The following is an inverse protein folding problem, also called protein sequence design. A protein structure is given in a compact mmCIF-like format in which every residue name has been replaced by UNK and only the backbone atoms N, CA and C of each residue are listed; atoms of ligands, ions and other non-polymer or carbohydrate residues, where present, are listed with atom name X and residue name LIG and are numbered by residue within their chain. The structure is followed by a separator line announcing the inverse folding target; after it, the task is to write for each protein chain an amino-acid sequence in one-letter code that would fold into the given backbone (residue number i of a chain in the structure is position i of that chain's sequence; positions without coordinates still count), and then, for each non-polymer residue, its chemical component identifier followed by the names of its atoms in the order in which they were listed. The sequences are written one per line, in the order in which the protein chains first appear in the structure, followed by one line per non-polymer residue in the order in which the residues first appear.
data_IF_835477943863
#
_entry.id   IF_835477943863
#
_cell.length_a   1.000
_cell.length_b   1.000
_cell.length_c   1.000
_cell.angle_alpha   90.00
_cell.angle_beta   90.00
_cell.angle_gamma   90.00
#
_symmetry.space_group_name_H-M   'P 1'
#
loop_
_entity.id
_entity.type
_entity.pdbx_description
1 polymer ?
#
# COMPACT_ATOMS: atom_id res chain seq x y z
N UNK A 1 -18.09 -39.27 -13.05
CA UNK A 1 -19.16 -39.36 -12.22
C UNK A 1 -18.64 -39.26 -10.61
N UNK A 2 -17.98 -37.45 -10.21
CA UNK A 2 -17.81 -37.24 -9.12
C UNK A 2 -19.00 -37.88 -7.67
N UNK A 3 -18.45 -38.36 -6.99
CA UNK A 3 -19.00 -38.29 -5.54
C UNK A 3 -19.42 -37.08 -4.76
N UNK A 4 -20.93 -36.80 -4.81
CA UNK A 4 -21.06 -35.96 -3.83
C UNK A 4 -20.91 -36.31 -1.94
N UNK A 5 -20.43 -34.82 -1.46
CA UNK A 5 -20.00 -35.44 -0.01
C UNK A 5 -21.59 -34.88 0.66
N UNK A 6 -21.70 -35.55 1.20
CA UNK A 6 -23.25 -35.00 2.02
C UNK A 6 -23.27 -34.67 2.92
N UNK A 7 -23.19 -33.40 2.90
CA UNK A 7 -23.91 -32.53 3.89
C UNK A 7 -25.19 -32.98 4.55
N UNK A 8 -25.08 -33.94 5.35
CA UNK A 8 -26.41 -34.00 5.84
C UNK A 8 -26.68 -34.04 7.29
N UNK A 9 -27.58 -33.03 7.82
CA UNK A 9 -28.07 -33.46 9.38
C UNK A 9 -29.22 -31.97 9.23
N UNK A 10 -30.24 -32.31 9.57
CA UNK A 10 -31.61 -31.22 9.80
C UNK A 10 -31.37 -30.32 11.07
N UNK A 11 -30.50 -29.48 10.54
CA UNK A 11 -30.23 -28.18 11.67
C UNK A 11 -29.57 -27.25 11.19
N UNK A 12 -30.39 -26.37 10.30
CA UNK A 12 -30.01 -25.25 10.05
C UNK A 12 -28.90 -24.54 10.53
N UNK A 13 -27.93 -23.62 9.85
CA UNK A 13 -26.87 -22.57 10.16
C UNK A 13 -27.29 -21.92 11.55
N UNK A 14 -27.22 -22.68 12.95
CA UNK A 14 -27.60 -21.90 14.45
C UNK A 14 -26.42 -20.81 13.98
N UNK A 15 -27.08 -19.32 13.98
CA UNK A 15 -26.67 -18.22 13.73
C UNK A 15 -25.97 -17.85 15.65
N UNK A 16 -25.08 -18.80 15.58
CA UNK A 16 -24.06 -18.34 17.07
C UNK A 16 -24.00 -16.63 17.08
N UNK A 17 -24.69 -16.39 18.51
CA UNK A 17 -24.48 -14.99 18.52
C UNK A 17 -22.97 -14.95 18.89
N UNK A 18 -22.41 -13.54 18.20
CA UNK A 18 -20.91 -13.15 18.82
C UNK A 18 -20.35 -13.59 20.03
N UNK A 19 -18.90 -14.43 20.04
CA UNK A 19 -18.62 -14.98 20.56
C UNK A 19 -17.90 -13.53 21.53
N UNK A 20 -18.12 -13.62 23.03
CA UNK A 20 -17.43 -12.31 23.55
C UNK A 20 -15.82 -11.61 23.36
N UNK A 21 -15.03 -12.32 22.32
CA UNK A 21 -14.20 -12.26 22.21
C UNK A 21 -14.20 -11.38 20.95
N UNK A 22 -15.10 -11.72 19.96
CA UNK A 22 -15.27 -10.68 19.04
C UNK A 22 -15.89 -9.44 19.36
N UNK A 23 -16.88 -9.34 20.26
CA UNK A 23 -17.29 -7.87 21.04
C UNK A 23 -16.08 -6.89 21.73
N UNK A 24 -15.33 -7.72 22.10
CA UNK A 24 -14.33 -7.04 22.66
C UNK A 24 -13.23 -6.50 21.65
N UNK A 25 -12.96 -7.30 20.22
CA UNK A 25 -12.54 -7.01 19.34
C UNK A 25 -12.93 -5.68 19.22
N UNK A 26 -14.83 -5.92 18.66
CA UNK A 26 -15.15 -4.79 18.05
C UNK A 26 -15.05 -3.49 19.09
N UNK A 27 -15.34 -3.81 20.21
CA UNK A 27 -14.37 -2.23 21.75
C UNK A 27 -13.72 -1.12 20.96
N UNK A 28 -12.52 -2.56 21.28
CA UNK A 28 -11.15 -1.59 21.09
C UNK A 28 -11.15 -1.47 19.55
N UNK A 29 -11.19 -2.33 18.35
CA UNK A 29 -11.12 -1.78 17.70
C UNK A 29 -12.11 -0.18 16.83
N UNK A 30 -13.65 -0.03 17.77
CA UNK A 30 -13.93 1.15 17.76
C UNK A 30 -13.29 2.23 18.51
N UNK A 31 -13.03 2.29 19.38
CA UNK A 31 -11.97 3.47 20.15
C UNK A 31 -10.77 3.50 19.40
N UNK A 32 -9.74 2.80 18.57
CA UNK A 32 -8.44 2.85 17.88
C UNK A 32 -9.24 3.90 16.79
N UNK A 33 -10.06 3.40 16.06
CA UNK A 33 -10.72 4.07 14.94
C UNK A 33 -11.31 5.28 15.16
N UNK A 34 -11.80 5.81 16.26
CA UNK A 34 -12.59 6.84 16.72
C UNK A 34 -11.32 7.82 17.50
N UNK A 35 -9.79 7.43 17.28
CA UNK A 35 -8.78 7.81 17.81
C UNK A 35 -8.62 7.77 19.17
N UNK A 36 -9.75 7.37 19.95
CA UNK A 36 -9.18 6.96 21.60
C UNK A 36 -8.13 6.12 22.25
N UNK A 37 -7.61 5.43 21.43
CA UNK A 37 -6.48 4.64 21.38
C UNK A 37 -5.51 4.76 20.14
N UNK A 38 -4.27 6.08 20.65
CA UNK A 38 -3.76 6.39 19.27
C UNK A 38 -2.96 5.52 19.13
N UNK A 39 -2.18 5.25 17.41
CA UNK A 39 -1.55 4.36 17.01
C UNK A 39 0.18 4.56 17.91
N UNK A 40 0.58 3.88 17.89
CA UNK A 40 1.66 3.47 19.03
C UNK A 40 1.48 3.35 20.57
N UNK A 41 0.54 3.40 20.79
CA UNK A 41 -0.43 3.33 22.29
C UNK A 41 -0.22 2.10 22.78
N UNK A 42 0.09 1.71 23.86
CA UNK A 42 0.32 0.21 24.53
C UNK A 42 -1.34 0.29 25.05
N UNK A 43 -1.91 -0.75 25.06
CA UNK A 43 -3.28 -0.99 25.72
C UNK A 43 -2.78 -1.51 27.22
N UNK A 44 -4.24 -1.21 27.65
CA UNK A 44 -3.74 -1.32 29.30
C UNK A 44 -3.58 -3.20 29.72
N UNK A 45 -2.64 -3.20 30.89
CA UNK A 45 -2.43 -5.06 30.76
C UNK A 45 -3.52 -5.80 30.80
N UNK A 46 -3.18 -7.10 30.19
CA UNK A 46 -4.30 -8.48 30.15
C UNK A 46 -4.84 -7.88 31.73
N UNK A 47 -3.98 -8.10 32.77
CA UNK A 47 -5.15 -8.31 34.38
C UNK A 47 -6.06 -7.17 33.91
N UNK A 48 -6.05 -6.03 33.77
CA UNK A 48 -6.69 -4.57 33.77
C UNK A 48 -7.50 -4.95 32.72
N UNK A 49 -7.70 -5.06 31.75
CA UNK A 49 -8.64 -5.63 30.60
C UNK A 49 -9.39 -7.13 31.26
N UNK A 50 -9.18 -8.12 31.49
CA UNK A 50 -9.90 -9.09 32.05
C UNK A 50 -10.90 -8.42 33.24
N UNK A 51 -10.18 -7.63 33.88
CA UNK A 51 -11.03 -7.24 35.00
C UNK A 51 -12.07 -5.81 34.23
N UNK A 52 -11.39 -5.27 33.62
CA UNK A 52 -12.47 -4.04 33.01
C UNK A 52 -13.61 -4.81 32.18
N UNK A 53 -13.72 -6.13 31.62
CA UNK A 53 -14.63 -6.88 30.27
C UNK A 53 -14.88 -8.13 31.18
N UNK A 54 -15.00 -8.32 32.32
CA UNK A 54 -15.11 -9.26 33.48
C UNK A 54 -15.22 -10.73 32.29
N UNK A 55 -13.80 -10.63 31.73
CA UNK A 55 -13.40 -12.41 31.32
C UNK A 55 -12.54 -12.83 31.70
N UNK A 56 -12.54 -14.05 30.71
CA UNK A 56 -11.45 -15.09 31.20
C UNK A 56 -10.19 -14.79 30.32
N UNK A 57 -8.64 -14.78 30.63
CA UNK A 57 -7.83 -15.07 29.94
C UNK A 57 -7.61 -15.23 28.45
N UNK A 58 -7.80 -16.54 28.42
CA UNK A 58 -8.37 -17.55 26.85
C UNK A 58 -9.33 -16.29 25.83
N UNK A 59 -9.91 -15.94 26.39
CA UNK A 59 -11.51 -14.98 25.73
C UNK A 59 -10.44 -13.72 24.94
N UNK A 60 -9.87 -12.96 26.35
CA UNK A 60 -9.22 -12.08 25.81
C UNK A 60 -8.13 -12.14 24.87
N UNK A 61 -6.93 -13.30 25.06
CA UNK A 61 -6.35 -13.45 23.62
C UNK A 61 -6.66 -13.85 22.72
N UNK A 62 -8.19 -14.54 22.40
CA UNK A 62 -8.75 -15.10 21.28
C UNK A 62 -8.84 -13.26 20.58
N UNK A 63 -9.70 -12.21 21.54
CA UNK A 63 -9.93 -10.75 21.01
C UNK A 63 -8.98 -10.26 20.39
N UNK A 64 -7.74 -10.76 21.37
CA UNK A 64 -6.19 -10.14 20.90
C UNK A 64 -5.41 -10.46 19.38
N UNK A 65 -5.90 -11.74 18.55
CA UNK A 65 -5.58 -12.32 18.23
C UNK A 65 -6.72 -11.80 16.36
N UNK A 66 -7.77 -12.00 17.09
CA UNK A 66 -9.01 -11.20 15.81
C UNK A 66 -7.88 -9.44 15.66
N UNK A 67 -8.08 -8.86 16.16
CA UNK A 67 -7.48 -7.78 16.51
C UNK A 67 -6.09 -7.64 15.39
N UNK A 68 -4.63 -8.71 16.12
CA UNK A 68 -3.79 -8.68 14.78
C UNK A 68 -3.91 -9.40 13.64
N UNK A 69 -4.73 -10.33 13.54
CA UNK A 69 -5.22 -10.53 12.03
C UNK A 69 -5.61 -9.34 11.21
N UNK A 70 -5.85 -8.73 11.92
CA UNK A 70 -6.64 -7.24 11.26
C UNK A 70 -5.46 -6.60 11.49
N UNK A 71 -4.16 -6.55 11.64
CA UNK A 71 -3.09 -5.30 11.85
C UNK A 71 -3.34 -4.04 12.88
N UNK A 72 -4.62 -4.21 13.42
CA UNK A 72 -4.46 -2.93 14.89
C UNK A 72 -3.74 -2.96 15.57
N UNK A 73 -3.28 -4.29 15.95
CA UNK A 73 -2.22 -4.12 17.71
C UNK A 73 -1.27 -5.34 17.13
N UNK A 74 -0.35 -5.57 17.96
CA UNK A 74 1.01 -6.47 17.98
C UNK A 74 0.58 -6.61 19.46
N UNK A 75 0.94 -7.90 19.57
CA UNK A 75 1.46 -8.14 20.86
C UNK A 75 2.65 -8.85 21.28
N UNK A 76 3.27 -8.05 21.99
CA UNK A 76 4.99 -8.35 22.73
C UNK A 76 5.09 -8.83 23.88
N UNK A 77 5.54 -10.05 23.78
CA UNK A 77 5.76 -11.32 24.97
C UNK A 77 6.57 -10.29 25.94
N UNK A 78 6.67 -10.64 27.00
CA UNK A 78 7.63 -10.38 28.22
C UNK A 78 7.28 -9.63 29.59
N UNK A 79 7.99 -9.70 29.96
CA UNK A 79 7.81 -8.35 31.03
C UNK A 79 7.72 -6.96 31.23
N UNK A 80 8.18 -6.57 29.75
CA UNK A 80 7.88 -5.03 28.93
C UNK A 80 6.97 -4.99 27.80
N UNK A 81 6.15 -6.16 27.48
CA UNK A 81 5.31 -6.56 26.31
C UNK A 81 4.07 -6.24 26.55
N UNK A 82 2.81 -6.71 26.07
CA UNK A 82 2.40 -5.50 25.82
C UNK A 82 1.20 -5.78 24.46
N UNK A 83 0.16 -4.98 24.46
CA UNK A 83 -0.65 -5.43 23.49
C UNK A 83 -0.39 -3.63 22.72
N UNK A 84 0.28 -3.24 21.52
CA UNK A 84 0.25 -1.80 21.07
C UNK A 84 -0.42 -1.71 19.88
N UNK A 85 -1.03 -0.53 19.77
CA UNK A 85 -1.63 -0.11 18.68
C UNK A 85 -0.80 0.18 17.67
N UNK A 86 -1.07 0.03 16.29
CA UNK A 86 -0.50 -0.05 15.31
C UNK A 86 -1.06 1.12 14.39
N UNK A 87 -0.62 1.58 13.41
CA UNK A 87 -1.29 2.28 12.23
C UNK A 87 -1.93 1.36 11.37
N UNK A 88 -3.14 1.73 10.52
CA UNK A 88 -3.44 0.93 9.80
C UNK A 88 -2.30 1.13 8.55
N UNK A 89 -2.18 -0.20 7.78
CA UNK A 89 -0.92 -0.17 6.65
C UNK A 89 -1.53 -0.86 6.10
N UNK A 90 -1.24 -0.11 4.61
CA UNK A 90 -1.68 -0.54 3.35
C UNK A 90 -1.20 -1.58 2.54
N UNK A 91 -0.23 -2.33 2.64
CA UNK A 91 0.39 -3.18 2.74
C UNK A 91 -0.32 -4.69 2.63
N UNK A 92 -1.14 -4.62 4.36
CA UNK A 92 -1.90 -5.27 4.80
C UNK A 92 -2.85 -5.56 4.26
N UNK A 93 -3.53 -4.24 3.91
CA UNK A 93 -4.89 -4.24 2.69
C UNK A 93 -4.37 -5.14 1.24
N UNK A 94 -3.06 -4.68 0.96
CA UNK A 94 -2.98 -4.74 -0.44
C UNK A 94 -2.81 -6.30 -0.71
N UNK A 95 -1.93 -6.63 0.02
CA UNK A 95 -2.18 -8.37 0.37
C UNK A 95 -3.17 -9.10 -0.36
N UNK A 96 -4.36 -8.75 0.36
CA UNK A 96 -5.70 -9.13 0.39
C UNK A 96 -6.34 -8.31 -0.74
N UNK A 97 -6.24 -8.07 -1.37
CA UNK A 97 -6.50 -7.24 -2.68
C UNK A 97 -5.48 -8.39 -3.93
N UNK A 98 -4.43 -8.39 -3.58
CA UNK A 98 -3.31 -9.34 -4.46
C UNK A 98 -3.68 -10.54 -4.79
N UNK A 99 -4.07 -11.23 -3.89
CA UNK A 99 -4.84 -12.45 -3.76
C UNK A 99 -5.89 -12.78 -4.40
N UNK A 100 -6.87 -11.71 -4.11
CA UNK A 100 -7.92 -11.42 -5.19
C UNK A 100 -7.91 -11.59 -6.69
N UNK A 101 -6.75 -10.50 -7.06
CA UNK A 101 -6.47 -10.51 -8.17
C UNK A 101 -5.90 -11.76 -9.01
N UNK A 102 -4.86 -12.16 -8.22
CA UNK A 102 -4.16 -13.61 -8.74
C UNK A 102 -5.56 -14.82 -9.35
N UNK A 103 -6.23 -14.78 -7.67
CA UNK A 103 -7.24 -16.18 -7.96
C UNK A 103 -8.05 -15.79 -9.68
N UNK A 104 -8.41 -14.43 -9.86
CA UNK A 104 -9.26 -14.19 -10.83
C UNK A 104 -8.08 -13.99 -11.82
N UNK A 105 -6.81 -14.35 -11.81
CA UNK A 105 -6.16 -14.08 -13.15
C UNK A 105 -5.56 -12.73 -13.60
N UNK A 106 -6.28 -11.66 -12.94
CA UNK A 106 -5.97 -10.53 -13.39
C UNK A 106 -4.57 -10.25 -13.38
N UNK A 107 -3.66 -9.80 -14.83
CA UNK A 107 -2.79 -9.20 -15.55
C UNK A 107 -2.35 -8.06 -14.48
N UNK A 108 -0.43 -7.85 -14.80
CA UNK A 108 -0.21 -7.00 -13.92
C UNK A 108 -0.36 -5.83 -15.11
N UNK A 109 -0.65 -5.95 -16.56
CA UNK A 109 -1.28 -5.04 -17.34
C UNK A 109 -2.29 -4.34 -17.21
N UNK A 110 -3.45 -5.26 -16.31
CA UNK A 110 -4.92 -4.65 -16.31
C UNK A 110 -4.53 -3.42 -14.83
N UNK A 111 -3.56 -3.98 -13.68
CA UNK A 111 -3.37 -3.25 -12.43
C UNK A 111 -2.79 -2.05 -13.24
N UNK A 112 -1.80 -1.61 -13.77
CA UNK A 112 -1.09 -0.39 -14.61
C UNK A 112 -2.42 0.22 -15.42
N UNK A 113 -3.40 -0.20 -16.11
CA UNK A 113 -4.12 0.55 -16.48
C UNK A 113 -5.30 0.85 -15.82
N UNK A 114 -5.59 0.55 -14.47
CA UNK A 114 -6.54 1.20 -13.46
C UNK A 114 -5.81 2.21 -12.77
N UNK A 115 -3.90 1.73 -12.26
CA UNK A 115 -3.46 2.99 -12.17
C UNK A 115 -3.38 4.18 -12.92
N UNK A 116 -3.03 4.14 -14.33
CA UNK A 116 -3.56 5.62 -15.69
C UNK A 116 -4.77 6.24 -15.19
N UNK A 117 -6.25 5.34 -14.82
CA UNK A 117 -6.61 5.91 -14.68
C UNK A 117 -6.94 7.04 -13.06
N UNK A 118 -6.10 6.44 -12.13
CA UNK A 118 -6.49 6.85 -10.59
C UNK A 118 -5.70 7.89 -10.29
N UNK A 119 -4.45 7.76 -10.66
CA UNK A 119 -2.94 8.52 -10.38
C UNK A 119 -3.22 10.08 -10.80
N UNK A 120 -3.32 9.95 -12.12
CA UNK A 120 -3.31 11.18 -12.77
C UNK A 120 -4.22 12.02 -12.47
N UNK A 121 -5.24 11.66 -12.33
CA UNK A 121 -6.63 12.18 -11.39
C UNK A 121 -6.18 13.21 -10.17
N UNK A 122 -5.60 12.16 -9.45
CA UNK A 122 -4.75 12.36 -7.97
C UNK A 122 -3.74 14.23 -8.27
N UNK A 123 -2.99 13.89 -9.46
CA UNK A 123 -2.12 14.67 -9.86
C UNK A 123 -2.80 15.86 -10.11
N UNK A 124 -4.02 15.86 -10.82
CA UNK A 124 -5.00 17.22 -11.49
C UNK A 124 -5.17 17.81 -10.25
N UNK A 125 -6.10 16.71 -9.19
CA UNK A 125 -6.52 17.45 -7.57
C UNK A 125 -5.44 18.21 -6.86
N UNK A 126 -3.92 17.37 -6.75
CA UNK A 126 -2.91 17.83 -6.10
C UNK A 126 -2.35 19.43 -6.46
N UNK A 127 -2.12 19.71 -8.01
CA UNK A 127 -2.07 21.38 -9.00
C UNK A 127 -3.53 21.85 -8.29
N UNK A 128 -4.35 21.61 -7.93
CA UNK A 128 -5.24 22.53 -7.57
C UNK A 128 -5.11 22.83 -6.09
N UNK A 129 -4.50 22.15 -5.05
CA UNK A 129 -4.77 22.19 -3.80
C UNK A 129 -3.49 22.23 -2.70
N UNK A 130 -2.09 22.12 -3.84
CA UNK A 130 -1.20 22.06 -3.33
C UNK A 130 -0.97 23.34 -2.77
N UNK A 131 -0.22 23.16 -1.60
CA UNK A 131 0.69 23.92 -0.93
C UNK A 131 2.05 24.48 -1.28
N UNK A 132 2.65 25.34 -0.63
CA UNK A 132 4.17 25.72 -0.43
C UNK A 132 5.10 24.44 -0.10
N UNK A 133 4.56 23.60 0.98
CA UNK A 133 5.10 22.45 1.65
C UNK A 133 4.98 21.04 0.46
N UNK A 134 3.93 20.98 -0.09
CA UNK A 134 4.05 20.24 -0.75
C UNK A 134 4.82 20.12 -2.35
N UNK A 135 5.26 21.56 -2.26
CA UNK A 135 6.12 21.29 -3.70
C UNK A 135 7.72 21.07 -3.47
N UNK A 136 7.91 21.66 -1.89
CA UNK A 136 9.11 22.00 -1.12
C UNK A 136 9.75 20.24 -0.89
N UNK A 137 8.50 19.38 -0.62
CA UNK A 137 8.48 18.13 -0.57
C UNK A 137 9.28 17.40 -1.61
N UNK A 138 8.02 17.84 -2.69
CA UNK A 138 8.50 17.11 -4.11
C UNK A 138 9.87 17.21 -4.81
N UNK A 139 10.46 18.18 -4.46
CA UNK A 139 11.18 19.11 -5.04
C UNK A 139 12.54 18.58 -4.42
N UNK A 140 12.66 17.75 -2.74
CA UNK A 140 13.22 17.15 -1.67
C UNK A 140 13.53 15.79 -2.79
N UNK A 141 12.59 15.12 -3.14
CA UNK A 141 12.55 13.77 -3.57
C UNK A 141 13.07 13.70 -4.96
N UNK A 142 12.32 14.65 -5.71
CA UNK A 142 13.11 14.99 -7.08
C UNK A 142 14.80 15.28 -6.54
N UNK A 143 15.82 15.94 -5.92
CA UNK A 143 17.03 15.78 -5.95
C UNK A 143 17.19 15.34 -5.35
N UNK A 144 16.86 13.94 -4.18
CA UNK A 144 17.16 12.55 -4.21
C UNK A 144 17.35 11.60 -5.15
N UNK A 145 16.29 11.07 -6.01
CA UNK A 145 16.55 10.94 -6.95
C UNK A 145 17.52 11.37 -8.29
N UNK A 146 17.98 12.68 -7.69
CA UNK A 146 18.90 12.95 -9.14
C UNK A 146 19.88 12.76 -8.58
N UNK A 147 20.28 12.85 -7.32
CA UNK A 147 21.48 12.28 -6.66
C UNK A 147 21.83 10.75 -6.88
N UNK A 148 20.60 10.10 -6.90
CA UNK A 148 20.95 8.62 -7.36
C UNK A 148 21.35 8.78 -9.04
N UNK A 149 20.40 9.00 -9.53
CA UNK A 149 20.64 8.58 -11.32
C UNK A 149 22.08 9.97 -11.53
N UNK A 150 22.73 10.32 -11.05
CA UNK A 150 23.84 10.99 -11.34
C UNK A 150 24.89 10.06 -10.55
N UNK A 151 24.60 8.72 -10.18
CA UNK A 151 25.75 7.60 -9.62
C UNK A 151 26.71 7.01 -11.09
N UNK A 152 25.73 6.76 -12.13
CA UNK A 152 26.46 6.46 -13.06
C UNK A 152 26.21 5.29 -13.38
N UNK A 153 27.11 4.58 -14.31
CA UNK A 153 27.36 2.86 -14.26
C UNK A 153 27.86 2.73 -12.74
N UNK A 154 28.26 3.20 -12.01
CA UNK A 154 28.26 2.61 -10.32
C UNK A 154 27.13 2.69 -9.60
N UNK A 155 25.90 2.44 -10.32
CA UNK A 155 24.29 2.40 -9.46
C UNK A 155 24.08 1.42 -9.26
N UNK A 156 24.60 1.07 -7.59
CA UNK A 156 24.37 0.34 -7.13
C UNK A 156 22.87 0.21 -5.94
N UNK A 157 22.13 1.02 -6.29
CA UNK A 157 21.13 1.33 -5.70
C UNK A 157 19.60 1.27 -6.10
N UNK A 158 19.50 0.72 -6.73
CA UNK A 158 18.01 -0.04 -6.92
C UNK A 158 17.34 0.39 -6.22
N UNK A 159 17.46 -0.40 -4.66
CA UNK A 159 16.01 -0.70 -3.97
C UNK A 159 15.88 1.51 -3.37
N UNK A 160 17.54 2.07 -3.07
CA UNK A 160 17.57 3.59 -3.04
C UNK A 160 16.81 4.62 -3.75
N UNK A 161 16.60 3.80 -5.32
CA UNK A 161 15.76 4.15 -6.44
C UNK A 161 14.31 4.21 -6.31
N UNK A 162 14.02 2.91 -6.32
CA UNK A 162 12.79 2.32 -6.04
C UNK A 162 11.97 3.01 -4.46
N UNK A 163 12.65 3.55 -3.70
CA UNK A 163 12.08 3.97 -2.65
C UNK A 163 11.81 5.34 -3.07
N UNK A 164 12.96 5.92 -3.68
CA UNK A 164 12.78 7.24 -3.77
C UNK A 164 11.13 7.69 -5.10
N UNK A 165 11.56 6.81 -5.64
CA UNK A 165 10.40 6.76 -7.04
C UNK A 165 8.73 6.40 -6.41
N UNK A 166 8.94 6.21 -5.48
CA UNK A 166 7.42 5.28 -4.51
C UNK A 166 7.55 6.44 -3.69
N UNK A 167 8.19 7.42 -2.83
CA UNK A 167 8.00 8.48 -1.89
C UNK A 167 7.20 9.24 -2.68
N UNK A 168 8.08 10.03 -4.16
CA UNK A 168 7.27 10.78 -4.89
C UNK A 168 5.77 10.68 -5.34
N UNK A 169 5.39 9.27 -5.35
CA UNK A 169 4.57 9.25 -6.27
C UNK A 169 3.08 9.06 -4.98
N UNK A 170 4.03 8.39 -3.82
CA UNK A 170 3.13 8.80 -2.04
C UNK A 170 2.84 9.85 -2.11
N UNK A 171 3.69 11.21 -2.18
CA UNK A 171 3.55 12.41 -2.22
C UNK A 171 2.19 12.96 -2.80
N UNK A 172 1.76 12.91 -4.25
CA UNK A 172 1.10 13.25 -5.37
C UNK A 172 -0.36 12.35 -4.18
N UNK A 173 0.15 11.43 -4.16
CA UNK A 173 -1.32 10.57 -3.81
C UNK A 173 -2.00 11.17 -2.17
N UNK A 174 -0.81 11.30 -1.25
CA UNK A 174 -1.59 11.57 0.09
C UNK A 174 -2.03 13.05 -0.05
N UNK A 175 -1.42 14.57 -0.67
CA UNK A 175 -1.48 15.70 -0.91
C UNK A 175 -2.29 16.12 -1.61
N UNK A 176 -3.20 15.16 -2.73
CA UNK A 176 -4.29 15.52 -3.45
C UNK A 176 -5.72 15.58 -2.70
N UNK A 177 -5.58 15.37 -1.72
CA UNK A 177 -6.96 16.15 -0.47
C UNK A 177 -8.21 14.55 -0.67
N UNK A 178 -7.83 13.56 -1.59
CA UNK A 178 -9.06 12.34 -1.34
C UNK A 178 -8.36 11.43 -1.01
N UNK A 179 -8.65 11.30 0.33
CA UNK A 179 -7.99 10.19 1.23
C UNK A 179 -8.55 8.29 0.51
N UNK A 180 -9.87 8.48 0.05
CA UNK A 180 -10.10 7.52 -0.81
C UNK A 180 -9.40 7.37 -1.77
N UNK A 181 -9.28 7.90 -2.99
CA UNK A 181 -8.05 8.26 -4.00
C UNK A 181 -6.94 7.73 -3.74
N UNK A 182 -6.32 7.89 -2.64
CA UNK A 182 -5.24 8.07 -1.96
C UNK A 182 -5.17 6.24 -1.95
N UNK A 183 -6.01 6.02 -1.16
CA UNK A 183 -6.26 4.21 -0.56
C UNK A 183 -5.91 3.68 -1.47
N UNK A 184 -6.92 3.74 -2.76
CA UNK A 184 -7.22 2.64 -3.97
C UNK A 184 -5.81 2.97 -4.90
N UNK A 185 -5.27 3.91 -5.34
CA UNK A 185 -4.21 3.75 -5.81
C UNK A 185 -3.13 3.39 -5.07
N UNK A 186 -2.85 3.64 -4.14
CA UNK A 186 -1.66 3.03 -2.74
C UNK A 186 -2.06 1.26 -3.13
N UNK A 187 -3.05 1.24 -2.87
CA UNK A 187 -3.14 -0.80 -3.07
C UNK A 187 -2.86 -1.31 -4.38
N UNK A 188 -2.95 -0.12 -5.38
CA UNK A 188 -2.64 -0.71 -6.88
C UNK A 188 -0.80 -0.69 -6.38
N UNK A 189 -0.70 0.32 -6.13
CA UNK A 189 0.57 0.55 -6.51
C UNK A 189 1.62 -0.18 -5.39
N UNK A 190 1.19 -0.90 -4.18
CA UNK A 190 1.62 -1.69 -3.98
C UNK A 190 1.62 -3.02 -4.22
N UNK A 191 -0.06 -3.48 -4.37
CA UNK A 191 0.58 -5.14 -5.40
C UNK A 191 1.64 -5.16 -6.58
N UNK A 192 1.29 -3.84 -6.98
CA UNK A 192 2.42 -3.95 -8.44
C UNK A 192 4.41 -3.55 -7.65
N UNK A 193 4.06 -3.33 -6.60
CA UNK A 193 5.29 -2.83 -5.62
C UNK A 193 5.89 -4.94 -5.74
N UNK A 194 4.76 -5.73 -4.61
CA UNK A 194 4.85 -7.39 -4.66
C UNK A 194 4.87 -7.85 -5.81
N UNK A 195 4.67 -7.70 -6.92
CA UNK A 195 4.84 -8.26 -8.04
C UNK A 195 6.29 -8.45 -8.54
N UNK A 196 6.37 -6.54 -8.70
CA UNK A 196 7.91 -6.51 -9.46
C UNK A 196 8.97 -6.47 -8.51
N UNK A 197 8.97 -6.63 -7.34
CA UNK A 197 10.48 -6.74 -7.08
C UNK A 197 11.15 -7.64 -6.99
N UNK A 198 11.46 -8.56 -8.13
CA UNK A 198 12.45 -8.91 -8.61
C UNK A 198 12.93 -9.05 -10.30
N UNK A 199 11.64 -8.49 -10.50
CA UNK A 199 11.90 -7.93 -11.73
C UNK A 199 12.40 -6.44 -12.00
N UNK A 200 12.17 -5.62 -11.10
CA UNK A 200 12.52 -4.37 -11.04
C UNK A 200 14.31 -4.35 -10.77
N UNK A 201 14.51 -5.19 -9.70
CA UNK A 201 16.01 -5.68 -9.74
C UNK A 201 16.90 -5.80 -10.71
N UNK A 202 16.37 -6.87 -11.62
CA UNK A 202 17.01 -7.09 -13.09
C UNK A 202 17.15 -5.74 -13.89
N UNK A 203 16.15 -5.07 -13.91
CA UNK A 203 16.27 -3.89 -15.11
C UNK A 203 17.13 -2.74 -14.67
N UNK A 204 17.58 -2.50 -13.40
CA UNK A 204 18.63 -2.17 -13.17
C UNK A 204 20.30 -2.49 -13.44
N UNK A 205 20.50 -4.04 -14.06
CA UNK A 205 21.88 -4.64 -14.27
C UNK A 205 21.72 -4.50 -15.70
N UNK A 206 20.94 -3.30 -16.21
CA UNK A 206 20.83 -2.99 -17.63
C UNK A 206 21.44 -2.43 -18.32
N UNK A 207 22.63 -2.24 -19.37
CA UNK A 207 23.26 -1.09 -20.29
C UNK A 207 21.77 -0.20 -20.32
N UNK A 208 22.32 1.43 -19.82
CA UNK A 208 21.19 2.49 -20.41
C UNK A 208 20.06 2.45 -18.69
N UNK A 209 19.90 2.03 -18.17
CA UNK A 209 19.71 1.96 -16.82
C UNK A 209 19.36 3.32 -15.94
N UNK A 210 20.54 3.88 -15.95
CA UNK A 210 20.91 5.69 -15.39
C UNK A 210 20.38 6.37 -16.46
N UNK A 211 20.47 6.47 -17.89
CA UNK A 211 19.67 7.20 -18.32
C UNK A 211 18.00 6.93 -18.64
N UNK A 212 17.83 6.20 -18.35
CA UNK A 212 16.00 6.20 -17.84
C UNK A 212 15.71 6.86 -16.57
N UNK A 213 16.73 6.52 -15.39
CA UNK A 213 16.58 7.27 -14.63
C UNK A 213 16.66 8.51 -14.43
N UNK A 214 17.41 9.29 -15.03
CA UNK A 214 17.08 10.41 -16.24
C UNK A 214 16.48 11.00 -16.49
N UNK A 215 15.76 9.90 -17.16
CA UNK A 215 14.73 10.48 -17.76
C UNK A 215 13.18 10.67 -16.59
N UNK A 216 13.41 9.29 -16.19
CA UNK A 216 12.21 9.74 -14.81
C UNK A 216 12.30 10.66 -14.00
N UNK A 217 13.77 11.14 -13.87
CA UNK A 217 14.06 12.46 -12.49
C UNK A 217 13.24 14.04 -13.84
N UNK A 218 13.76 13.78 -14.92
CA UNK A 218 12.87 15.05 -15.55
C UNK A 218 11.66 14.66 -15.76
N UNK A 219 10.71 13.87 -15.70
CA UNK A 219 9.43 13.67 -15.88
C UNK A 219 9.15 14.22 -14.34
N UNK A 220 9.61 14.13 -13.06
CA UNK A 220 9.05 13.98 -12.07
C UNK A 220 9.23 15.75 -11.79
N UNK A 221 10.30 15.91 -12.16
CA UNK A 221 10.71 17.77 -12.70
C UNK A 221 9.43 18.28 -13.06
N UNK A 222 9.16 17.86 -13.95
CA UNK A 222 8.26 18.45 -14.94
C UNK A 222 7.12 18.62 -14.42
N UNK A 223 6.37 17.61 -13.76
CA UNK A 223 5.12 17.41 -12.87
C UNK A 223 5.35 18.56 -12.21
N UNK A 224 6.17 18.72 -11.72
CA UNK A 224 6.46 19.77 -10.19
C UNK A 224 6.40 21.00 -11.06
N UNK A 225 7.10 21.41 -11.50
CA UNK A 225 6.75 23.10 -12.42
C UNK A 225 4.98 22.93 -12.72
N UNK A 226 4.41 22.16 -13.12
CA UNK A 226 3.08 21.76 -13.49
C UNK A 226 2.02 22.27 -12.38
N UNK A 227 2.74 21.51 -11.35
CA UNK A 227 1.61 21.63 -9.85
C UNK A 227 1.97 22.93 -9.77
N UNK A 228 3.29 23.57 -9.49
CA UNK A 228 3.27 24.97 -9.29
C UNK A 228 2.69 25.74 -10.42
N UNK A 229 2.73 26.19 -11.39
CA UNK A 229 1.46 26.84 -12.04
C UNK A 229 0.33 26.32 -11.97
N UNK A 230 -0.31 25.62 -11.29
CA UNK A 230 -1.34 25.04 -10.93
C UNK A 230 -2.15 24.63 -12.19
N UNK A 231 -1.20 24.37 -12.86
CA UNK A 231 -2.02 23.37 -14.23
C UNK A 231 -2.27 21.85 -14.05
N UNK A 232 -3.23 21.74 -13.79
CA UNK A 232 -4.39 20.44 -13.14
C UNK A 232 -4.58 19.89 -14.38
N UNK A 233 -4.82 20.13 -15.70
CA UNK A 233 -5.08 19.34 -16.77
C UNK A 233 -3.64 18.95 -17.78
N UNK A 234 -2.80 20.07 -17.32
CA UNK A 234 -1.25 19.73 -17.82
C UNK A 234 -0.49 18.62 -16.92
N UNK A 235 -0.71 18.90 -15.57
CA UNK A 235 0.13 17.94 -14.61
C UNK A 235 -0.95 16.36 -14.95
N UNK A 236 -2.36 16.39 -15.02
CA UNK A 236 -3.15 14.76 -15.38
C UNK A 236 -2.20 14.37 -16.39
N UNK A 237 -2.23 14.98 -17.74
CA UNK A 237 -1.65 14.32 -18.87
C UNK A 237 -0.61 13.74 -18.91
N UNK A 238 0.41 14.77 -18.05
CA UNK A 238 2.16 14.46 -18.21
C UNK A 238 2.19 13.25 -17.42
N UNK A 239 1.62 13.21 -15.87
CA UNK A 239 0.98 12.01 -15.15
C UNK A 239 0.82 10.80 -16.08
N UNK A 240 -0.20 10.84 -16.90
CA UNK A 240 -0.76 10.33 -17.90
C UNK A 240 0.53 9.21 -18.62
N UNK A 241 0.90 10.47 -19.00
CA UNK A 241 2.32 9.91 -19.94
C UNK A 241 3.83 8.95 -18.99
N UNK A 242 4.12 9.88 -18.09
CA UNK A 242 4.99 8.80 -16.85
C UNK A 242 4.63 7.64 -16.74
N UNK A 243 3.28 7.68 -16.64
CA UNK A 243 2.96 6.14 -16.26
C UNK A 243 2.99 4.87 -17.38
N UNK A 244 2.34 5.51 -18.69
CA UNK A 244 2.34 4.55 -19.46
C UNK A 244 3.87 4.31 -20.01
N UNK A 245 4.74 5.60 -19.81
CA UNK A 245 6.36 5.14 -20.09
C UNK A 245 6.84 3.97 -19.08
N UNK A 246 6.87 4.36 -18.05
CA UNK A 246 7.05 2.98 -17.08
C UNK A 246 6.28 1.94 -16.86
N UNK A 247 5.48 2.15 -17.08
CA UNK A 247 4.61 0.88 -16.77
C UNK A 247 5.47 -0.18 -18.09
N UNK A 248 5.86 0.46 -19.59
CA UNK A 248 6.21 0.12 -20.80
C UNK A 248 8.11 -0.57 -20.49
N UNK A 249 8.30 0.15 -19.87
CA UNK A 249 9.67 -0.20 -19.20
C UNK A 249 9.53 -1.27 -18.69
N UNK A 250 8.80 -1.23 -17.17
CA UNK A 250 8.87 -2.27 -16.90
C UNK A 250 7.77 -3.78 -16.97
N UNK A 251 7.18 -3.73 -17.92
CA UNK A 251 6.16 -4.83 -18.21
C UNK A 251 7.46 -5.43 -19.71
N UNK A 252 8.19 -4.84 -20.07
CA UNK A 252 9.31 -4.91 -21.24
C UNK A 252 9.89 -6.58 -21.06
N UNK A 253 10.13 -6.69 -20.06
CA UNK A 253 10.86 -8.05 -19.30
C UNK A 253 9.91 -8.51 -18.12
N UNK A 254 8.63 -8.55 -18.57
CA UNK A 254 7.92 -9.91 -17.76
C UNK A 254 7.33 -10.69 -18.96
N UNK A 255 7.13 -12.12 -18.85
CA UNK A 255 7.29 -12.74 -19.68
C UNK A 255 5.67 -12.84 -20.75
N UNK A 256 5.59 -11.70 -20.47
CA UNK A 256 4.40 -11.45 -21.13
C UNK A 256 3.39 -10.68 -20.91
N UNK A 257 1.99 -9.72 -21.27
CA UNK A 257 1.04 -9.19 -21.35
C UNK A 257 0.49 -9.91 -20.07
N UNK A 258 0.59 -11.08 -20.67
CA UNK A 258 -0.61 -12.14 -19.84
C UNK A 258 0.00 -13.07 -18.27
N UNK A 259 1.03 -11.95 -17.95
CA UNK A 259 1.76 -12.36 -16.24
C UNK A 259 0.77 -12.19 -15.78
N UNK A 260 0.14 -13.13 -15.01
CA UNK A 260 -0.96 -13.25 -13.77
C UNK A 260 0.07 -12.19 -12.49
N UNK A 261 -0.91 -11.28 -11.58
CA UNK A 261 -0.63 -11.19 -10.30
C UNK A 261 0.03 -12.04 -9.51
N UNK A 262 1.06 -12.13 -9.29
CA UNK A 262 1.89 -13.32 -8.69
C UNK A 262 2.63 -12.39 -7.73
N UNK A 263 2.36 -12.93 -6.25
CA UNK A 263 2.48 -12.32 -5.02
C UNK A 263 3.29 -13.60 -4.39
N UNK A 264 3.38 -14.97 -4.38
CA UNK A 264 3.74 -15.89 -3.83
C UNK A 264 4.99 -16.38 -4.90
N UNK A 265 5.66 -16.31 -5.41
CA UNK A 265 6.49 -16.38 -6.56
C UNK A 265 6.89 -17.85 -6.65
#
# INVERSE_FOLDING_TARGET
MSPAVPFGGPAGPRVRAPKTAELIAAHIRGQIVRGELATGQTLPSEGALMETFGVSRPTLREAFRILETESLINVRRGSRGGARVLAPDIAVAARYVGLLLQVTHTTIADVYEARMVIEPAAAALLASRRTRKDLDDLNRCVADMTALADEGDQFTGAEAWLRATRRFGELILERAGNRTLAVQAGLLREVVAMHLSTAARRAFDRPGSAEECRKAVRSCRKLVLLLDARDAEGAERHWRTHLEVAGQALLRDDPGPAAVVDLFG
#
